data_IF_203487586851
#
_entry.id   IF_203487586851
#
_cell.length_a   1.000
_cell.length_b   1.000
_cell.length_c   1.000
_cell.angle_alpha   90.00
_cell.angle_beta   90.00
_cell.angle_gamma   90.00
#
_symmetry.space_group_name_H-M   'P 1'
#
loop_
_entity.id
_entity.type
_entity.pdbx_description
1 polymer ?
#
# COMPACT_ATOMS: atom_id res chain seq x y z
N UNK A 1 2.05 0.53 8.54
CA UNK A 1 3.55 0.16 8.87
C UNK A 1 3.49 0.16 10.14
N UNK A 2 3.10 1.45 11.04
CA UNK A 2 3.87 1.50 12.41
C UNK A 2 3.09 0.10 13.16
N UNK A 3 1.52 -0.45 13.54
CA UNK A 3 0.88 -1.34 14.01
C UNK A 3 1.93 -3.13 13.72
N UNK A 4 2.28 -3.05 12.60
CA UNK A 4 3.20 -4.36 11.98
C UNK A 4 4.46 -4.48 12.58
N UNK A 5 5.52 -3.43 12.74
CA UNK A 5 6.19 -2.98 13.45
C UNK A 5 6.63 -2.86 14.78
N UNK A 6 5.31 -2.05 15.57
CA UNK A 6 5.28 -2.00 16.87
C UNK A 6 4.98 -3.84 17.53
N UNK A 7 4.22 -4.63 16.89
CA UNK A 7 3.77 -5.92 16.83
C UNK A 7 4.86 -6.75 17.39
N UNK A 8 5.98 -6.43 15.92
CA UNK A 8 7.23 -7.26 15.61
C UNK A 8 7.95 -7.01 16.81
N UNK A 9 8.01 -6.06 17.34
CA UNK A 9 9.62 -5.26 18.25
C UNK A 9 8.93 -5.46 19.61
N UNK A 10 8.29 -6.30 20.80
CA UNK A 10 7.07 -6.04 21.29
C UNK A 10 6.38 -5.45 22.03
N UNK A 11 5.64 -5.38 21.06
CA UNK A 11 3.81 -4.75 20.94
C UNK A 11 4.03 -3.22 21.60
N UNK A 12 3.86 -3.27 22.77
CA UNK A 12 3.39 -1.88 23.59
C UNK A 12 4.92 -1.43 24.16
N UNK A 13 5.85 -2.17 24.52
CA UNK A 13 7.14 -1.82 24.73
C UNK A 13 7.73 -1.07 23.75
N UNK A 14 7.91 -1.27 22.72
CA UNK A 14 7.80 -0.26 21.56
C UNK A 14 7.78 1.17 21.52
N UNK A 15 6.52 1.17 22.06
CA UNK A 15 6.08 2.47 22.45
C UNK A 15 6.96 3.47 23.16
N UNK A 16 8.25 2.90 23.87
CA UNK A 16 8.83 3.70 25.05
C UNK A 16 10.16 4.38 24.03
N UNK A 17 10.73 3.34 23.41
CA UNK A 17 12.06 4.06 22.18
C UNK A 17 11.79 4.54 20.84
N UNK A 18 10.28 4.52 20.51
CA UNK A 18 9.78 5.58 19.56
C UNK A 18 8.92 6.82 20.29
N UNK A 19 8.26 6.94 21.28
CA UNK A 19 8.36 8.19 22.20
C UNK A 19 9.61 8.89 21.98
N UNK A 20 10.79 8.42 22.41
CA UNK A 20 12.08 8.88 22.96
C UNK A 20 13.05 9.55 21.31
N UNK A 21 12.70 8.66 20.60
CA UNK A 21 13.23 8.91 18.84
C UNK A 21 12.66 10.23 18.38
N UNK A 22 10.86 10.34 19.09
CA UNK A 22 10.58 11.30 18.71
C UNK A 22 10.65 12.30 19.04
N UNK A 23 11.00 12.26 20.19
CA UNK A 23 11.51 13.44 20.73
C UNK A 23 12.19 14.42 20.35
N UNK A 24 13.47 13.50 20.47
CA UNK A 24 15.05 13.95 20.25
C UNK A 24 15.26 13.69 18.96
N UNK A 25 14.75 12.99 18.29
CA UNK A 25 15.17 13.36 16.44
C UNK A 25 13.57 13.92 15.73
N UNK A 26 12.88 13.08 15.80
CA UNK A 26 11.69 13.70 14.79
C UNK A 26 11.27 15.03 14.83
N UNK A 27 10.86 15.49 16.19
CA UNK A 27 10.14 16.78 16.52
C UNK A 27 11.17 17.81 15.94
N UNK A 28 12.67 17.75 16.67
CA UNK A 28 13.52 18.89 16.29
C UNK A 28 13.94 18.90 15.32
N UNK A 29 13.94 18.07 14.15
CA UNK A 29 14.31 17.80 12.38
C UNK A 29 12.66 18.71 11.89
N UNK A 30 11.27 17.83 12.52
CA UNK A 30 10.55 18.65 11.64
C UNK A 30 10.01 19.97 12.05
N UNK A 31 10.90 20.62 13.36
CA UNK A 31 10.84 22.10 13.70
C UNK A 31 11.86 22.69 13.08
N UNK A 32 12.56 22.09 12.72
CA UNK A 32 13.95 22.67 11.68
C UNK A 32 13.52 22.99 10.72
N UNK A 33 12.98 22.30 9.81
CA UNK A 33 12.57 22.16 8.28
C UNK A 33 11.41 23.31 8.20
N UNK A 34 10.40 23.22 9.03
CA UNK A 34 9.62 24.38 9.27
C UNK A 34 9.70 25.52 9.77
N UNK A 35 10.48 25.93 10.44
CA UNK A 35 11.38 27.00 10.82
C UNK A 35 12.28 27.68 9.65
N UNK A 36 12.68 26.90 9.17
CA UNK A 36 13.76 26.97 7.61
C UNK A 36 12.67 27.73 6.47
N UNK A 37 11.75 26.65 6.41
CA UNK A 37 10.63 27.12 5.47
C UNK A 37 10.50 28.24 5.67
N UNK A 38 9.45 28.84 6.60
CA UNK A 38 8.69 29.93 7.09
C UNK A 38 9.84 31.03 7.04
N UNK A 39 10.68 31.05 7.50
CA UNK A 39 12.31 32.05 7.30
C UNK A 39 12.54 32.13 6.18
N UNK A 40 12.77 31.24 5.26
CA UNK A 40 13.62 31.79 3.84
C UNK A 40 12.38 32.06 2.92
N UNK A 41 11.20 31.39 3.13
CA UNK A 41 10.08 31.20 2.35
C UNK A 41 10.15 31.11 0.86
N UNK A 42 11.26 30.28 0.12
CA UNK A 42 11.84 29.54 -0.67
C UNK A 42 11.71 28.59 -0.84
N UNK A 43 11.37 28.22 -1.80
CA UNK A 43 11.34 26.08 -2.40
C UNK A 43 12.70 25.67 -2.05
N UNK A 44 12.17 24.51 -2.22
CA UNK A 44 13.93 23.14 -1.36
C UNK A 44 14.93 23.69 -2.34
N UNK A 45 14.67 23.85 -4.22
CA UNK A 45 15.93 24.10 -4.71
C UNK A 45 16.72 25.82 -4.56
N UNK A 46 15.60 26.72 -4.50
CA UNK A 46 16.35 28.25 -4.22
C UNK A 46 17.26 28.32 -2.45
N UNK A 47 16.15 27.65 -1.55
CA UNK A 47 16.97 27.78 -0.71
C UNK A 47 18.29 27.45 -0.04
N UNK A 48 19.02 26.03 -0.56
CA UNK A 48 20.10 25.39 -0.47
C UNK A 48 21.21 26.98 -1.18
N UNK A 49 21.07 27.46 -2.24
CA UNK A 49 21.71 28.86 -2.79
C UNK A 49 21.73 29.99 -1.88
N UNK A 50 20.63 30.15 -0.70
CA UNK A 50 20.77 31.28 -0.04
C UNK A 50 21.80 30.45 1.44
N UNK A 51 21.60 29.96 1.79
CA UNK A 51 22.01 29.02 2.97
C UNK A 51 23.38 28.80 2.47
N UNK A 52 23.79 27.95 1.68
CA UNK A 52 25.29 27.65 1.44
C UNK A 52 24.97 26.57 0.00
N UNK A 53 25.59 27.38 -0.64
CA UNK A 53 25.81 26.91 -2.21
C UNK A 53 25.79 25.75 -3.16
N UNK A 54 27.08 25.00 -2.14
CA UNK A 54 27.57 23.53 -2.17
C UNK A 54 26.80 22.29 -1.82
N UNK A 55 25.28 23.05 -1.46
CA UNK A 55 24.51 22.04 -1.10
C UNK A 55 23.20 22.28 -2.12
N UNK A 56 23.45 23.27 -3.32
CA UNK A 56 22.26 22.93 -3.94
C UNK A 56 21.96 21.59 -4.93
N UNK A 57 22.80 20.38 -4.52
CA UNK A 57 22.53 19.05 -4.72
C UNK A 57 21.25 18.51 -4.56
N UNK A 58 21.19 18.98 -2.69
CA UNK A 58 19.92 18.71 -1.66
C UNK A 58 18.88 18.56 -2.42
N UNK A 59 18.37 20.00 -2.92
CA UNK A 59 17.00 20.65 -3.09
C UNK A 59 16.92 19.55 -4.25
N UNK A 60 17.56 19.35 -5.65
CA UNK A 60 17.46 18.42 -6.51
C UNK A 60 17.18 16.60 -6.36
N UNK A 61 18.02 16.20 -5.34
CA UNK A 61 17.55 15.19 -4.88
C UNK A 61 16.34 14.80 -4.15
N UNK A 62 15.74 16.24 -3.38
CA UNK A 62 14.51 15.96 -3.11
C UNK A 62 13.63 15.79 -4.16
N UNK A 63 13.91 16.46 -5.87
CA UNK A 63 12.83 16.31 -6.15
C UNK A 63 12.71 14.97 -6.87
N UNK A 64 14.18 14.52 -6.95
CA UNK A 64 14.30 13.19 -7.93
C UNK A 64 13.30 12.40 -6.68
N UNK A 65 13.81 12.06 -5.45
CA UNK A 65 13.20 11.02 -4.69
C UNK A 65 11.68 11.56 -4.76
N UNK A 66 10.78 12.64 -4.91
CA UNK A 66 9.89 13.00 -4.69
C UNK A 66 9.04 12.47 -5.73
N UNK A 67 9.48 12.38 -7.31
CA UNK A 67 8.90 11.62 -8.02
C UNK A 67 9.16 10.19 -7.89
N UNK A 68 10.06 9.44 -7.93
CA UNK A 68 9.96 8.14 -7.54
C UNK A 68 8.86 7.79 -6.46
N UNK A 69 8.88 8.72 -5.63
CA UNK A 69 7.55 8.51 -4.21
C UNK A 69 6.65 8.70 -4.96
N UNK A 70 5.82 9.81 -5.94
CA UNK A 70 4.74 10.02 -6.07
C UNK A 70 4.29 8.74 -7.10
N UNK A 71 5.39 8.27 -7.49
CA UNK A 71 4.78 6.83 -9.16
C UNK A 71 4.40 5.75 -8.05
N UNK A 72 5.20 5.43 -7.05
CA UNK A 72 4.35 4.51 -6.37
C UNK A 72 3.39 4.58 -5.46
N UNK A 73 3.77 5.76 -4.64
CA UNK A 73 2.17 5.82 -3.99
C UNK A 73 0.79 6.25 -4.51
N UNK A 74 0.99 6.97 -5.49
CA UNK A 74 -0.25 7.24 -6.61
C UNK A 74 -0.92 5.96 -7.14
N UNK A 75 0.06 5.28 -6.95
CA UNK A 75 -0.35 3.54 -7.61
C UNK A 75 -0.78 2.75 -6.38
N UNK A 76 -1.12 2.99 -5.20
CA UNK A 76 -1.51 2.16 -4.03
C UNK A 76 -2.56 3.21 -3.56
N UNK A 77 -2.87 4.15 -4.07
CA UNK A 77 -3.79 5.07 -4.01
C UNK A 77 -5.18 4.73 -5.04
N UNK A 78 -4.48 4.10 -6.28
CA UNK A 78 -5.17 3.35 -6.98
C UNK A 78 -5.83 1.82 -7.11
N UNK A 79 -5.03 1.58 -6.39
CA UNK A 79 -5.25 -0.04 -5.91
C UNK A 79 -6.44 0.57 -4.53
N UNK A 80 -6.57 1.52 -4.05
CA UNK A 80 -7.36 1.34 -3.10
C UNK A 80 -9.02 2.16 -3.80
N UNK A 81 -8.90 2.77 -4.37
CA UNK A 81 -9.85 3.48 -5.69
C UNK A 81 -10.75 2.29 -6.06
N UNK A 82 -9.99 1.60 -6.63
CA UNK A 82 -10.21 -0.23 -7.15
C UNK A 82 -11.23 -1.00 -6.65
N UNK A 83 -10.26 -1.05 -4.91
CA UNK A 83 -11.46 -1.55 -3.86
C UNK A 83 -12.44 -0.96 -3.72
N UNK A 84 -12.69 0.49 -3.36
CA UNK A 84 -13.42 1.29 -3.35
C UNK A 84 -14.83 1.35 -4.26
N UNK A 85 -14.50 1.26 -5.82
CA UNK A 85 -15.23 0.84 -6.70
C UNK A 85 -16.33 -0.30 -6.29
N UNK A 86 -15.20 -1.29 -6.15
CA UNK A 86 -15.39 -2.90 -6.41
C UNK A 86 -16.52 -2.98 -5.11
N UNK A 87 -16.42 -2.10 -3.90
CA UNK A 87 -17.05 -2.61 -2.71
C UNK A 87 -18.46 -1.92 -2.56
N UNK A 88 -18.94 -0.97 -3.86
CA UNK A 88 -20.37 -0.69 -4.00
C UNK A 88 -20.99 -1.69 -4.31
N UNK A 89 -20.64 -2.97 -5.01
CA UNK A 89 -21.35 -4.17 -5.45
C UNK A 89 -21.99 -4.57 -4.09
N UNK A 90 -22.93 -5.54 -5.25
CA UNK A 90 -23.75 -5.80 -3.35
C UNK A 90 -23.49 -7.18 -3.00
N UNK A 91 -22.51 -7.94 -3.64
CA UNK A 91 -21.73 -8.79 -3.05
C UNK A 91 -19.57 -8.37 -3.23
N UNK A 92 -19.27 -8.55 -2.49
CA UNK A 92 -17.87 -7.84 -2.26
C UNK A 92 -16.80 -9.03 -3.03
N UNK A 93 -16.19 -9.46 -4.50
CA UNK A 93 -15.39 -9.73 -4.87
C UNK A 93 -14.70 -10.49 -4.94
N UNK A 94 -14.19 -10.22 -3.23
CA UNK A 94 -13.23 -11.02 -2.24
C UNK A 94 -13.65 -11.78 -1.36
N UNK A 95 -15.02 -12.15 -1.35
CA UNK A 95 -15.79 -12.97 -0.35
C UNK A 95 -15.79 -14.21 -0.97
N UNK A 96 -16.15 -14.90 -2.18
CA UNK A 96 -15.71 -15.78 -2.82
C UNK A 96 -15.32 -16.60 -3.78
N UNK A 97 -14.71 -18.06 -3.99
CA UNK A 97 -14.07 -18.49 -4.73
C UNK A 97 -14.33 -18.67 -6.62
N UNK A 98 -15.53 -18.12 -6.99
CA UNK A 98 -16.54 -18.38 -7.89
C UNK A 98 -15.96 -17.11 -8.95
N UNK A 99 -15.05 -16.90 -9.48
CA UNK A 99 -14.40 -15.92 -10.31
C UNK A 99 -13.41 -16.38 -11.13
N UNK A 100 -13.15 -15.87 -12.26
CA UNK A 100 -12.08 -15.83 -13.78
C UNK A 100 -10.49 -16.13 -13.49
N UNK A 101 -10.31 -15.05 -12.20
CA UNK A 101 -9.01 -15.14 -11.44
C UNK A 101 -8.33 -16.22 -10.32
N UNK A 102 -9.68 -16.79 -10.01
CA UNK A 102 -9.11 -18.07 -8.82
C UNK A 102 -8.59 -19.63 -9.54
N UNK A 103 -7.78 -19.94 -8.37
CA UNK A 103 -7.17 -20.98 -8.76
C UNK A 103 -8.16 -22.04 -8.40
N UNK A 104 -7.76 -23.79 -8.82
CA UNK A 104 -8.31 -24.45 -8.02
C UNK A 104 -8.30 -24.45 -6.35
N UNK A 105 -7.11 -23.53 -6.38
CA UNK A 105 -6.49 -23.88 -4.31
C UNK A 105 -7.25 -22.53 -3.52
N UNK A 106 -8.22 -21.66 -4.82
CA UNK A 106 -8.84 -20.87 -3.75
C UNK A 106 -9.82 -21.52 -2.57
N UNK A 107 -10.34 -21.11 -1.40
CA UNK A 107 -10.93 -21.36 -0.43
C UNK A 107 -11.63 -20.16 0.06
N UNK A 108 -12.58 -20.10 0.67
CA UNK A 108 -13.54 -19.08 0.99
C UNK A 108 -13.49 -19.66 2.87
N UNK A 109 -13.54 -18.30 3.76
CA UNK A 109 -13.36 -18.93 5.00
C UNK A 109 -14.35 -19.66 5.33
N UNK A 110 -15.73 -19.47 4.67
CA UNK A 110 -17.04 -20.43 4.86
C UNK A 110 -16.25 -21.79 4.60
N UNK A 111 -15.92 -22.26 3.45
CA UNK A 111 -15.68 -23.31 3.16
C UNK A 111 -14.33 -24.26 3.84
N UNK A 112 -13.66 -23.18 4.08
CA UNK A 112 -12.36 -23.83 5.04
C UNK A 112 -13.35 -23.97 6.84
N UNK A 113 -14.53 -23.47 7.33
CA UNK A 113 -15.15 -23.60 8.27
C UNK A 113 -15.80 -25.37 8.14
N UNK A 114 -16.55 -25.17 7.56
CA UNK A 114 -17.20 -26.37 6.68
C UNK A 114 -16.31 -27.90 6.53
N UNK A 115 -14.80 -27.66 5.65
CA UNK A 115 -13.97 -28.60 5.36
C UNK A 115 -13.54 -29.45 6.99
N UNK A 116 -13.22 -28.33 7.55
CA UNK A 116 -12.95 -28.47 9.09
C UNK A 116 -13.76 -29.31 10.01
N UNK A 117 -15.06 -29.02 9.33
CA UNK A 117 -16.53 -29.86 10.39
C UNK A 117 -16.88 -30.74 9.53
N UNK A 118 -16.38 -31.25 8.74
CA UNK A 118 -16.47 -32.37 7.73
C UNK A 118 -15.50 -33.27 8.33
N UNK A 119 -14.23 -32.83 8.49
CA UNK A 119 -13.25 -33.77 8.92
C UNK A 119 -13.19 -34.24 10.51
N UNK A 120 -13.82 -32.90 10.97
CA UNK A 120 -14.13 -33.51 12.73
C UNK A 120 -15.18 -34.79 13.12
N UNK A 121 -16.76 -34.50 11.80
CA UNK A 121 -17.70 -35.69 12.46
C UNK A 121 -17.15 -36.86 11.88
N UNK A 122 -16.27 -37.12 10.64
CA UNK A 122 -15.26 -38.36 9.90
C UNK A 122 -14.81 -39.20 11.06
N UNK A 123 -14.79 -39.66 12.31
CA UNK A 123 -14.11 -40.43 13.24
C UNK A 123 -13.95 -41.52 12.83
N UNK A 124 -14.23 -41.63 11.64
CA UNK A 124 -13.92 -43.47 11.20
C UNK A 124 -12.62 -43.53 10.60
N UNK A 125 -11.81 -43.97 10.85
CA UNK A 125 -10.55 -44.63 10.13
C UNK A 125 -10.06 -43.63 9.27
N UNK A 126 -9.88 -42.12 8.70
CA UNK A 126 -8.55 -41.60 8.57
C UNK A 126 -8.45 -40.15 9.14
N UNK A 127 -7.46 -39.79 9.45
CA UNK A 127 -7.05 -38.47 10.02
C UNK A 127 -6.65 -37.62 8.51
N UNK A 128 -6.97 -37.41 7.82
CA UNK A 128 -7.37 -36.62 6.62
C UNK A 128 -6.30 -35.10 7.51
N UNK A 129 -5.54 -35.13 7.07
CA UNK A 129 -4.68 -33.76 7.60
C UNK A 129 -4.64 -32.93 6.61
N UNK A 130 -5.62 -31.95 6.60
CA UNK A 130 -5.95 -30.76 5.56
C UNK A 130 -4.32 -30.38 5.22
N UNK A 131 -3.73 -30.38 4.27
CA UNK A 131 -2.62 -29.33 4.40
C UNK A 131 -3.10 -27.84 3.79
N UNK A 132 -3.76 -26.94 4.87
CA UNK A 132 -3.90 -25.85 4.65
C UNK A 132 -3.06 -24.56 4.13
N UNK A 133 -1.73 -25.34 4.08
CA UNK A 133 -0.72 -24.39 2.89
C UNK A 133 -0.74 -24.24 1.73
N UNK A 134 -1.36 -25.36 1.40
CA UNK A 134 -1.22 -25.34 -0.43
C UNK A 134 -2.76 -24.69 -0.90
N UNK A 135 -3.50 -24.44 0.05
CA UNK A 135 -4.91 -23.37 -0.16
C UNK A 135 -4.76 -22.05 0.05
N UNK A 136 -5.04 -20.84 -0.79
CA UNK A 136 -5.12 -19.29 -0.64
C UNK A 136 -6.16 -18.90 -0.09
N UNK A 137 -6.82 -18.06 0.86
CA UNK A 137 -7.77 -17.45 0.88
C UNK A 137 -7.93 -16.66 -0.88
N UNK A 138 -9.28 -16.24 -0.26
CA UNK A 138 -10.21 -15.86 -1.53
C UNK A 138 -9.65 -14.33 -1.86
N UNK A 139 -9.35 -13.36 -0.28
CA UNK A 139 -9.30 -12.47 -0.26
C UNK A 139 -7.39 -11.75 -1.13
N UNK A 140 -7.10 -13.21 -0.54
CA UNK A 140 -5.42 -12.87 -0.85
C UNK A 140 -5.09 -13.16 -2.56
N UNK A 141 -6.01 -14.32 -3.09
CA UNK A 141 -6.04 -14.78 -4.08
C UNK A 141 -6.24 -13.38 -5.31
N UNK A 142 -7.58 -12.81 -4.98
CA UNK A 142 -8.02 -11.34 -5.03
C UNK A 142 -6.85 -10.25 -5.34
N UNK A 143 -6.56 -9.79 -4.57
CA UNK A 143 -5.27 -9.11 -4.77
C UNK A 143 -4.14 -9.31 -5.45
N UNK A 144 -3.75 -10.44 -5.47
CA UNK A 144 -2.17 -10.89 -6.07
C UNK A 144 -2.51 -11.27 -7.71
N UNK A 145 -4.14 -12.11 -8.01
CA UNK A 145 -4.65 -12.31 -9.21
C UNK A 145 -5.34 -11.10 -9.88
N UNK A 146 -6.68 -10.87 -9.11
CA UNK A 146 -7.11 -9.57 -9.81
C UNK A 146 -6.83 -8.61 -9.85
N UNK A 147 -6.43 -7.83 -8.78
CA UNK A 147 -5.73 -6.77 -8.35
C UNK A 147 -4.17 -6.50 -9.29
N UNK A 148 -3.14 -7.57 -8.82
CA UNK A 148 -2.03 -6.81 -9.27
C UNK A 148 -1.25 -7.59 -10.40
N UNK A 149 -2.55 -8.69 -10.87
CA UNK A 149 -2.41 -9.71 -12.16
C UNK A 149 -0.69 -10.35 -12.09
N UNK A 150 -0.62 -11.16 -11.14
CA UNK A 150 0.64 -11.44 -11.02
C UNK A 150 0.61 -13.04 -11.50
N UNK A 151 -0.11 -13.81 -11.71
CA UNK A 151 -0.58 -14.81 -12.64
C UNK A 151 -0.26 -14.66 -14.14
N UNK A 152 -0.12 -13.46 -14.44
CA UNK A 152 0.62 -13.05 -15.48
C UNK A 152 1.90 -12.48 -15.74
N UNK A 153 2.78 -12.63 -14.51
CA UNK A 153 4.02 -11.88 -14.33
C UNK A 153 5.27 -12.83 -14.12
N UNK A 154 6.25 -13.42 -14.59
CA UNK A 154 7.05 -13.71 -14.77
C UNK A 154 8.39 -13.27 -13.77
N UNK A 155 8.51 -12.73 -12.85
CA UNK A 155 9.41 -12.23 -12.13
C UNK A 155 10.23 -10.58 -12.56
N UNK A 156 10.48 -10.03 -12.15
CA UNK A 156 10.86 -9.17 -12.87
C UNK A 156 11.50 -8.55 -14.37
N UNK A 157 11.47 -9.71 -14.71
CA UNK A 157 12.16 -9.93 -16.10
C UNK A 157 10.84 -9.60 -16.98
N UNK A 158 9.67 -10.32 -16.66
CA UNK A 158 8.44 -9.82 -17.36
C UNK A 158 7.15 -9.39 -16.42
N UNK A 159 6.97 -8.47 -16.17
CA UNK A 159 5.91 -8.07 -15.16
C UNK A 159 4.92 -8.24 -15.80
N UNK A 160 4.11 -8.26 -16.81
CA UNK A 160 3.01 -8.78 -17.77
C UNK A 160 2.18 -7.63 -18.05
N UNK A 161 1.24 -7.55 -18.73
CA UNK A 161 0.40 -6.77 -19.18
C UNK A 161 -0.03 -5.53 -18.30
N UNK A 162 -0.12 -4.41 -18.88
CA UNK A 162 -1.12 -3.30 -17.79
C UNK A 162 -2.38 -3.58 -17.87
N UNK A 163 -2.31 -3.48 -16.60
CA UNK A 163 -4.02 -3.49 -16.49
C UNK A 163 -5.10 -2.30 -16.51
N UNK A 164 -6.07 -2.17 -17.40
CA UNK A 164 -6.91 -1.14 -17.43
C UNK A 164 -7.66 -0.55 -16.43
N UNK A 165 -8.19 -1.48 -15.61
CA UNK A 165 -9.18 -1.26 -14.45
C UNK A 165 -8.33 -0.75 -13.56
N UNK A 166 -6.71 -0.87 -13.17
CA UNK A 166 -5.81 0.01 -12.54
C UNK A 166 -5.38 1.11 -13.12
N UNK A 167 -5.40 1.32 -14.45
CA UNK A 167 -4.86 2.27 -15.08
C UNK A 167 -5.86 3.33 -15.42
N UNK A 168 -7.25 3.41 -15.16
CA UNK A 168 -8.50 4.44 -15.24
C UNK A 168 -8.24 4.74 -13.58
N UNK A 169 -8.39 3.91 -13.03
CA UNK A 169 -7.99 4.37 -11.24
C UNK A 169 -6.78 5.67 -10.75
N UNK A 170 -5.65 5.64 -11.80
CA UNK A 170 -4.51 5.63 -11.61
C UNK A 170 -4.75 7.26 -12.26
N UNK A 171 -5.46 7.13 -13.29
CA UNK A 171 -5.60 7.99 -14.36
C UNK A 171 -6.64 9.14 -13.59
N UNK A 172 -7.94 8.62 -12.93
CA UNK A 172 -8.65 9.06 -11.48
C UNK A 172 -7.86 9.92 -10.66
N UNK A 173 -6.87 9.27 -9.58
CA UNK A 173 -6.11 9.85 -8.52
C UNK A 173 -5.20 11.03 -9.45
N UNK A 174 -4.24 11.01 -10.80
CA UNK A 174 -4.06 11.84 -11.00
C UNK A 174 -4.73 12.97 -11.38
N UNK A 175 -5.94 13.08 -11.79
CA UNK A 175 -6.71 13.76 -12.41
C UNK A 175 -7.17 14.58 -11.00
N UNK A 176 -7.87 13.90 -9.81
CA UNK A 176 -7.84 14.37 -8.61
C UNK A 176 -6.75 15.46 -7.97
N UNK A 177 -5.47 14.83 -8.12
CA UNK A 177 -4.42 15.43 -7.55
C UNK A 177 -4.15 17.00 -8.36
N UNK A 178 -4.12 16.75 -9.67
CA UNK A 178 -4.07 17.51 -10.37
C UNK A 178 -5.11 19.26 -10.22
N UNK A 179 -6.37 18.49 -9.80
CA UNK A 179 -7.27 19.75 -9.70
C UNK A 179 -7.15 20.44 -8.27
N UNK A 180 -6.49 19.45 -7.24
CA UNK A 180 -6.14 19.74 -5.78
C UNK A 180 -5.04 20.77 -6.04
N UNK A 181 -4.04 20.97 -7.06
CA UNK A 181 -3.27 21.65 -6.99
C UNK A 181 -3.12 23.08 -7.90
N UNK A 182 -4.07 22.55 -8.64
CA UNK A 182 -4.30 23.49 -10.35
C UNK A 182 -3.94 24.85 -9.40
N UNK A 183 -4.55 25.48 -8.77
CA UNK A 183 -4.69 26.99 -8.29
C UNK A 183 -3.64 27.42 -7.02
N UNK A 184 -2.85 26.40 -6.84
CA UNK A 184 -1.52 26.37 -5.73
C UNK A 184 -2.17 26.24 -4.25
N UNK A 185 -1.81 26.45 -3.50
CA UNK A 185 -1.45 26.88 -2.41
C UNK A 185 -3.38 27.50 -1.63
N UNK A 186 -3.88 28.15 -2.41
CA UNK A 186 -5.33 28.17 -2.22
C UNK A 186 -6.55 27.75 -2.16
N UNK A 187 -6.01 26.13 -3.07
CA UNK A 187 -7.18 25.65 -3.46
C UNK A 187 -6.41 23.90 -2.82
N UNK A 188 -5.45 23.64 -2.02
CA UNK A 188 -5.50 22.36 -1.35
C UNK A 188 -5.83 22.77 0.11
N UNK A 189 -6.03 23.66 0.65
CA UNK A 189 -6.45 24.17 1.95
C UNK A 189 -7.76 24.32 1.80
#
# INVERSE_FOLDING_TARGET
RFPYICYRNGGGAFLLPHMIMLIFGGLPLFFMELALGQFQRCGCLTVWKRICPMFKGLGIAICVVATYVSWYYNTIIAWSFYYFFSSMRSEVPWKHCNHTWNTPNCTSFADRIELIQEAANNTGNMSRTINLNHYKLANEEFFENAVLGLDKANGLEYVGPVKWEIAMCLLLVFTIVYFALWKGVKSSG
#
